data_IF_944804558445
#
_entry.id   IF_944804558445
#
_cell.length_a   1.000
_cell.length_b   1.000
_cell.length_c   1.000
_cell.angle_alpha   90.00
_cell.angle_beta   90.00
_cell.angle_gamma   90.00
#
_symmetry.space_group_name_H-M   'P 1'
#
loop_
_entity.id
_entity.type
_entity.pdbx_description
1 polymer ?
#
# COMPACT_ATOMS: atom_id res chain seq x y z
N UNK A 1 -22.00 -13.35 -11.44
CA UNK A 1 -20.83 -12.65 -10.93
C UNK A 1 -21.77 -12.37 -9.70
N UNK A 2 -21.33 -12.32 -8.17
CA UNK A 2 -22.27 -12.35 -7.22
C UNK A 2 -21.63 -10.40 -7.30
N UNK A 3 -23.06 -10.07 -6.29
CA UNK A 3 -21.74 -8.42 -6.06
C UNK A 3 -21.23 -8.58 -4.95
N UNK A 4 -20.09 -8.19 -5.65
CA UNK A 4 -18.29 -7.71 -4.68
C UNK A 4 -17.14 -9.04 -5.17
N UNK A 5 -17.45 -9.39 -6.28
CA UNK A 5 -16.15 -10.38 -6.94
C UNK A 5 -15.56 -9.48 -7.47
N UNK A 6 -14.18 -9.51 -7.36
CA UNK A 6 -13.05 -9.33 -7.96
C UNK A 6 -12.67 -9.75 -8.98
N UNK A 7 -12.86 -9.27 -10.40
CA UNK A 7 -12.67 -10.01 -11.45
C UNK A 7 -11.26 -9.14 -11.92
N UNK A 8 -10.10 -10.05 -12.54
CA UNK A 8 -8.58 -9.67 -12.84
C UNK A 8 -8.80 -9.89 -14.26
N UNK A 9 -8.61 -8.80 -15.45
CA UNK A 9 -8.20 -8.95 -16.37
C UNK A 9 -7.30 -8.15 -17.25
N UNK A 10 -6.92 -8.60 -18.18
CA UNK A 10 -5.42 -7.62 -18.90
C UNK A 10 -6.07 -6.47 -19.77
N UNK A 11 -5.15 -5.97 -20.48
CA UNK A 11 -5.40 -4.66 -21.75
C UNK A 11 -6.18 -5.71 -22.53
N UNK A 12 -6.31 -6.44 -22.93
CA UNK A 12 -6.47 -7.58 -24.21
C UNK A 12 -7.99 -8.01 -24.09
N UNK A 13 -8.87 -7.71 -22.83
CA UNK A 13 -9.48 -8.57 -22.17
C UNK A 13 -9.35 -10.05 -21.70
N UNK A 14 -8.49 -10.75 -21.32
CA UNK A 14 -8.25 -11.91 -20.97
C UNK A 14 -8.77 -11.50 -19.45
N UNK A 15 -9.27 -12.76 -18.96
CA UNK A 15 -9.68 -13.17 -17.71
C UNK A 15 -9.29 -13.62 -17.11
N UNK A 16 -8.32 -13.60 -16.03
CA UNK A 16 -7.63 -14.25 -15.22
C UNK A 16 -8.71 -15.42 -14.22
N UNK A 17 -8.22 -16.70 -13.86
CA UNK A 17 -9.06 -17.43 -12.69
C UNK A 17 -8.43 -16.80 -11.90
N UNK A 18 -9.71 -16.09 -11.00
CA UNK A 18 -9.68 -15.49 -9.60
C UNK A 18 -8.95 -16.66 -8.77
N UNK A 19 -9.31 -18.08 -8.87
CA UNK A 19 -8.43 -19.08 -7.67
C UNK A 19 -7.16 -18.92 -7.68
N UNK A 20 -6.37 -18.55 -8.83
CA UNK A 20 -5.11 -18.70 -9.25
C UNK A 20 -4.41 -17.17 -9.30
N UNK A 21 -4.99 -16.17 -9.21
CA UNK A 21 -4.67 -14.83 -9.19
C UNK A 21 -4.44 -14.10 -7.70
N UNK A 22 -5.84 -15.12 -7.01
CA UNK A 22 -6.35 -13.67 -5.64
C UNK A 22 -4.92 -14.45 -4.83
N UNK A 23 -4.37 -15.69 -4.58
CA UNK A 23 -3.38 -16.18 -3.75
C UNK A 23 -2.13 -14.96 -4.06
N UNK A 24 -1.81 -15.10 -5.23
CA UNK A 24 -0.99 -14.16 -5.65
C UNK A 24 -0.67 -13.16 -5.39
N UNK A 25 -1.84 -12.12 -5.55
CA UNK A 25 -2.49 -10.84 -4.98
C UNK A 25 -2.06 -10.99 -3.78
N UNK A 26 -2.97 -11.69 -2.77
CA UNK A 26 -2.66 -11.56 -1.31
C UNK A 26 -1.65 -11.81 -0.96
N UNK A 27 -0.21 -12.64 -1.57
CA UNK A 27 1.35 -12.45 -1.19
C UNK A 27 2.10 -11.34 -1.70
N UNK A 28 1.55 -10.94 -2.67
CA UNK A 28 2.19 -9.47 -3.24
C UNK A 28 2.28 -8.43 -2.48
N UNK A 29 0.68 -8.34 -1.70
CA UNK A 29 0.22 -7.39 -1.02
C UNK A 29 0.88 -7.41 0.57
N UNK A 30 1.00 -8.48 1.17
CA UNK A 30 2.20 -8.83 2.37
C UNK A 30 3.30 -8.28 2.37
N UNK A 31 3.73 -8.22 0.95
CA UNK A 31 5.32 -7.73 1.28
C UNK A 31 5.49 -6.46 1.67
N UNK A 32 4.08 -5.30 1.72
CA UNK A 32 4.36 -4.04 1.70
C UNK A 32 3.99 -4.23 3.28
N UNK A 33 2.78 -4.54 3.95
CA UNK A 33 2.50 -4.87 4.97
C UNK A 33 3.34 -5.75 6.10
N UNK A 34 4.56 -6.13 5.34
CA UNK A 34 5.69 -7.23 6.77
C UNK A 34 5.63 -5.79 7.68
N UNK A 35 6.23 -6.63 9.18
CA UNK A 35 7.02 -6.30 9.84
C UNK A 35 8.30 -5.42 9.69
N UNK A 36 8.91 -5.98 8.57
CA UNK A 36 10.76 -5.55 8.17
C UNK A 36 10.45 -4.57 7.36
N UNK A 37 9.43 -3.96 7.01
CA UNK A 37 9.32 -2.62 6.07
C UNK A 37 9.65 -1.50 6.97
N UNK A 38 9.52 -1.79 8.14
CA UNK A 38 9.74 -0.14 9.45
C UNK A 38 11.27 -0.52 9.76
N UNK A 39 12.25 -1.21 9.68
CA UNK A 39 13.36 -0.82 9.87
C UNK A 39 14.20 -1.04 8.48
N UNK A 40 13.55 -0.73 7.57
CA UNK A 40 14.27 -0.39 5.99
C UNK A 40 14.38 0.44 5.79
N UNK A 41 15.77 1.07 5.26
CA UNK A 41 16.02 2.21 4.98
C UNK A 41 16.20 2.46 3.31
N UNK A 42 15.07 3.40 2.80
CA UNK A 42 14.85 3.22 1.50
C UNK A 42 13.06 3.80 1.29
N UNK A 43 13.22 3.83 0.01
CA UNK A 43 11.78 4.11 -0.46
C UNK A 43 11.16 2.83 -0.32
N UNK A 44 9.36 2.78 -0.51
CA UNK A 44 8.47 1.42 -0.53
C UNK A 44 9.09 0.56 -1.23
N UNK A 45 9.30 1.71 -3.05
CA UNK A 45 9.93 1.03 -4.24
C UNK A 45 10.81 0.40 -3.51
N UNK A 46 11.87 0.60 -3.25
CA UNK A 46 13.20 -0.20 -3.34
C UNK A 46 13.25 -1.09 -2.43
N UNK A 47 12.12 -1.54 -1.00
CA UNK A 47 11.90 -2.81 -1.09
C UNK A 47 11.57 -3.83 -1.16
N UNK A 48 10.15 -2.64 -1.99
CA UNK A 48 9.05 -3.71 -2.41
C UNK A 48 9.26 -4.38 -3.90
N UNK A 49 9.60 -4.16 -5.06
CA UNK A 49 10.15 -4.29 -6.25
C UNK A 49 11.21 -5.97 -6.13
N UNK A 50 12.08 -6.10 -5.74
CA UNK A 50 13.05 -6.81 -5.55
C UNK A 50 12.35 -8.04 -4.76
N UNK A 51 11.43 -8.06 -4.12
CA UNK A 51 10.89 -8.97 -3.21
C UNK A 51 9.27 -9.58 -4.29
N UNK A 52 8.54 -8.64 -4.84
CA UNK A 52 7.96 -8.89 -6.04
C UNK A 52 8.87 -9.95 -6.77
N UNK A 53 9.83 -9.02 -7.10
CA UNK A 53 10.45 -9.98 -8.43
C UNK A 53 10.96 -11.26 -7.72
N UNK A 54 11.31 -11.27 -6.45
CA UNK A 54 11.72 -13.18 -5.86
C UNK A 54 10.47 -13.78 -5.97
N UNK A 55 9.30 -13.36 -5.77
CA UNK A 55 7.69 -14.03 -5.52
C UNK A 55 7.61 -14.59 -6.83
N UNK A 56 7.48 -13.61 -7.58
CA UNK A 56 7.13 -14.22 -9.42
C UNK A 56 8.16 -15.08 -9.60
N UNK A 57 9.63 -15.06 -9.53
CA UNK A 57 10.46 -16.32 -9.83
C UNK A 57 10.40 -17.56 -9.02
N UNK A 58 10.05 -17.70 -7.63
CA UNK A 58 9.71 -18.32 -7.28
C UNK A 58 8.29 -19.54 -7.33
N UNK A 59 7.33 -18.60 -7.87
CA UNK A 59 5.88 -19.45 -7.80
C UNK A 59 6.14 -19.50 -9.19
N UNK A 60 6.90 -19.30 -9.96
CA UNK A 60 7.16 -19.57 -11.48
C UNK A 60 5.52 -19.24 -12.43
N UNK A 61 5.38 -17.91 -11.72
CA UNK A 61 4.77 -17.23 -12.69
C UNK A 61 4.67 -16.16 -14.20
N UNK A 62 3.44 -16.80 -15.08
CA UNK A 62 3.62 -17.03 -16.55
C UNK A 62 3.51 -14.80 -16.72
N UNK A 63 4.46 -14.71 -17.74
CA UNK A 63 4.68 -13.26 -18.19
C UNK A 63 3.33 -12.58 -18.20
N UNK A 64 2.42 -12.72 -18.39
CA UNK A 64 1.40 -11.54 -18.82
C UNK A 64 0.76 -11.33 -17.11
N UNK A 65 0.57 -12.59 -15.88
CA UNK A 65 0.18 -12.31 -15.01
C UNK A 65 1.69 -11.78 -13.92
N UNK A 66 2.76 -11.91 -14.53
CA UNK A 66 3.97 -10.84 -13.88
C UNK A 66 3.97 -9.33 -14.22
N UNK A 67 3.45 -8.98 -15.26
CA UNK A 67 3.49 -7.39 -16.04
C UNK A 67 1.94 -7.25 -15.13
N UNK A 68 0.78 -8.02 -14.98
CA UNK A 68 -0.28 -7.46 -14.48
C UNK A 68 0.13 -7.18 -12.73
N UNK A 69 0.83 -8.13 -12.37
CA UNK A 69 1.43 -7.82 -10.86
C UNK A 69 2.23 -6.27 -10.53
N UNK A 70 3.29 -6.31 -11.48
CA UNK A 70 3.46 -5.49 -11.30
C UNK A 70 3.43 -4.13 -11.20
N UNK A 71 2.40 -3.98 -12.07
CA UNK A 71 1.36 -2.80 -12.76
C UNK A 71 0.20 -2.59 -11.18
N UNK A 72 -0.70 -3.39 -10.96
CA UNK A 72 -1.96 -3.62 -10.43
C UNK A 72 -1.41 -3.05 -8.66
N UNK A 73 0.09 -3.51 -8.25
CA UNK A 73 -0.23 -3.53 -6.88
C UNK A 73 0.35 -2.37 -6.47
N UNK A 74 1.69 -1.75 -7.64
CA UNK A 74 1.65 -0.40 -7.04
C UNK A 74 0.89 0.45 -7.17
N UNK A 75 -0.37 0.19 -8.19
CA UNK A 75 -1.00 1.46 -8.28
C UNK A 75 -1.89 1.71 -7.19
N UNK A 76 -2.42 0.46 -6.27
CA UNK A 76 -3.55 0.44 -5.72
C UNK A 76 -2.88 1.14 -4.41
N UNK A 77 -1.54 0.84 -4.22
CA UNK A 77 -0.88 1.56 -2.63
C UNK A 77 -0.60 2.60 -3.36
N UNK A 78 -0.22 3.21 -4.07
CA UNK A 78 0.02 4.58 -4.45
C UNK A 78 -1.49 5.07 -4.31
N UNK A 79 -2.37 4.55 -4.73
CA UNK A 79 -4.33 5.37 -4.24
C UNK A 79 -4.35 5.47 -3.17
N UNK A 80 -3.95 4.59 -1.91
CA UNK A 80 -3.81 4.53 -0.46
C UNK A 80 -2.97 5.48 -0.10
N UNK A 81 -1.36 5.56 -0.62
CA UNK A 81 -0.56 6.26 -0.08
C UNK A 81 -0.11 7.96 -0.52
N UNK A 82 -1.49 8.10 -1.61
CA UNK A 82 -1.53 9.68 -2.57
C UNK A 82 -0.69 9.52 -2.86
N UNK A 83 0.34 8.58 -3.51
CA UNK A 83 1.61 8.91 -4.49
C UNK A 83 1.50 8.07 -5.78
N UNK A 84 2.14 8.72 -6.76
CA UNK A 84 2.06 7.96 -8.01
C UNK A 84 3.15 7.07 -8.05
N UNK A 85 4.02 6.94 -7.42
CA UNK A 85 5.13 6.22 -7.35
C UNK A 85 5.90 5.79 -6.40
N UNK A 86 5.80 4.46 -5.61
CA UNK A 86 6.31 4.07 -4.17
C UNK A 86 8.11 4.38 -4.24
N UNK A 87 8.59 4.84 -5.19
CA UNK A 87 9.76 5.40 -5.23
C UNK A 87 10.27 6.51 -4.15
N UNK A 88 8.67 7.14 -4.20
CA UNK A 88 8.80 8.77 -3.48
C UNK A 88 8.15 8.20 -1.92
N UNK A 89 8.06 7.05 -1.37
CA UNK A 89 7.04 6.92 0.04
C UNK A 89 8.51 6.59 0.79
N UNK A 90 8.48 6.61 1.52
CA UNK A 90 9.53 6.37 2.44
C UNK A 90 8.92 5.21 3.51
N UNK A 91 9.97 3.76 3.25
CA UNK A 91 9.48 3.05 3.57
C UNK A 91 9.42 2.60 5.34
N UNK A 92 10.23 3.42 6.25
CA UNK A 92 9.77 3.11 7.46
C UNK A 92 8.94 4.40 7.96
N UNK A 93 9.16 5.82 7.09
CA UNK A 93 8.07 6.69 7.69
C UNK A 93 6.74 6.54 7.28
N UNK A 94 6.50 5.76 6.41
CA UNK A 94 4.73 4.89 6.29
C UNK A 94 4.42 4.34 7.31
N UNK A 95 5.08 3.82 7.93
CA UNK A 95 4.50 2.78 8.97
C UNK A 95 4.86 3.39 10.46
N UNK A 96 5.16 4.65 10.37
CA UNK A 96 4.93 5.57 11.63
C UNK A 96 3.92 6.22 11.32
N UNK A 97 3.28 6.73 9.88
CA UNK A 97 2.20 7.31 9.65
C UNK A 97 1.08 6.92 9.41
N UNK A 98 0.80 5.35 9.34
CA UNK A 98 -0.64 4.70 9.42
C UNK A 98 -1.11 5.19 11.00
N UNK A 99 0.02 4.86 12.17
CA UNK A 99 -0.34 4.43 13.28
C UNK A 99 -1.07 6.18 13.87
N UNK A 100 -0.48 7.19 13.04
CA UNK A 100 -1.13 8.45 13.74
C UNK A 100 -1.78 9.26 12.89
N UNK A 101 -2.02 8.71 11.27
CA UNK A 101 -2.98 9.43 10.27
C UNK A 101 -4.09 8.94 10.86
N UNK A 102 -4.28 7.81 11.24
CA UNK A 102 -5.82 6.98 12.09
C UNK A 102 -5.93 8.52 13.29
N UNK A 103 -5.17 8.84 13.80
CA UNK A 103 -5.23 9.16 14.97
C UNK A 103 -5.61 11.02 14.01
N UNK A 104 -5.00 11.42 13.90
CA UNK A 104 -5.11 12.36 12.54
C UNK A 104 -6.98 12.79 11.65
N UNK A 105 -7.17 11.52 11.55
CA UNK A 105 -8.14 10.57 10.78
C UNK A 105 -9.25 11.28 11.43
N UNK A 106 -9.37 10.61 12.94
CA UNK A 106 -10.67 10.18 13.92
C UNK A 106 -9.97 11.80 14.80
N UNK A 107 -9.61 12.52 14.70
CA UNK A 107 -9.35 14.17 15.41
C UNK A 107 -9.65 15.03 14.96
N UNK A 108 -9.75 14.92 13.44
CA UNK A 108 -10.71 16.23 12.57
C UNK A 108 -12.27 16.01 12.70
N UNK A 109 -12.25 14.50 12.59
CA UNK A 109 -14.08 14.69 12.59
C UNK A 109 -14.73 14.83 13.89
N UNK A 110 -13.76 13.89 14.96
CA UNK A 110 -14.22 14.23 16.32
C UNK A 110 -13.86 15.79 17.42
N UNK A 111 -13.54 16.48 16.36
CA UNK A 111 -13.24 18.00 16.91
C UNK A 111 -11.95 18.55 17.68
N UNK A 112 -10.64 17.80 17.55
CA UNK A 112 -9.55 17.71 18.16
C UNK A 112 -8.78 18.64 18.07
N UNK A 113 -8.88 19.18 16.39
CA UNK A 113 -8.19 20.84 16.00
C UNK A 113 -9.22 21.60 15.47
N UNK A 114 -8.88 22.79 16.15
CA UNK A 114 -9.41 23.61 16.48
C UNK A 114 -9.59 24.87 15.13
N UNK A 115 -8.65 24.48 14.36
CA UNK A 115 -8.06 25.13 12.82
C UNK A 115 -7.37 24.46 12.51
N UNK A 116 -6.73 24.56 10.92
CA UNK A 116 -6.23 23.78 10.38
C UNK A 116 -4.48 24.80 10.42
N UNK A 117 -4.18 25.85 11.20
CA UNK A 117 -3.08 25.92 11.70
C UNK A 117 -2.45 25.24 13.17
N UNK A 118 -3.32 24.36 13.49
CA UNK A 118 -3.12 23.72 14.99
C UNK A 118 -2.87 22.34 13.93
N UNK A 119 -3.46 21.92 12.72
CA UNK A 119 -2.12 21.17 12.08
C UNK A 119 -0.89 21.02 11.39
N UNK A 120 -0.72 22.19 11.14
CA UNK A 120 0.63 22.44 9.74
C UNK A 120 1.53 22.89 11.15
N UNK A 121 1.29 23.22 12.33
CA UNK A 121 2.43 23.57 13.19
C UNK A 121 2.80 22.58 14.33
N UNK A 122 2.38 21.40 14.01
CA UNK A 122 2.80 20.42 14.61
C UNK A 122 2.53 20.40 16.54
N UNK A 123 1.81 21.49 16.85
CA UNK A 123 1.48 21.65 18.09
C UNK A 123 1.01 20.16 18.89
N UNK A 124 1.43 19.36 18.82
CA UNK A 124 0.63 18.41 19.61
C UNK A 124 0.55 18.89 21.61
N UNK A 125 -0.91 19.35 21.95
CA UNK A 125 -1.69 19.35 23.22
C UNK A 125 -0.57 18.64 24.22
N UNK A 126 0.23 18.84 24.60
CA UNK A 126 0.75 18.32 26.37
C UNK A 126 -0.87 17.73 26.81
N UNK A 127 -1.22 16.44 26.94
CA UNK A 127 -3.02 16.11 27.75
C UNK A 127 -2.72 16.44 29.40
N UNK A 128 -1.63 17.58 29.71
CA UNK A 128 -2.00 17.66 30.95
C UNK A 128 -1.64 19.17 31.68
N UNK A 129 -3.65 19.60 30.93
CA UNK A 129 -4.10 20.52 31.70
C UNK A 129 -5.14 21.44 31.02
#
# INVERSE_FOLDING_TARGET
FAPGAVLYANTSGHIFDTNEVQPLVEQAYSIIYENDIRHFKGSVGDYFFPRLEKLMNTKDVEPEMREALQHLIPQLEGLYSSTDDLHHLGAWGSTEDWENEMHVLLNWKSGGFKTIFDFISKRYGNPSN
#
